data_IF_818210711102
#
_entry.id   IF_818210711102
#
_cell.length_a   1.000
_cell.length_b   1.000
_cell.length_c   1.000
_cell.angle_alpha   90.00
_cell.angle_beta   90.00
_cell.angle_gamma   90.00
#
_symmetry.space_group_name_H-M   'P 1'
#
loop_
_entity.id
_entity.type
_entity.pdbx_description
1 polymer ?
#
# COMPACT_ATOMS: atom_id res chain seq x y z
N UNK A 1 0.28 11.84 19.43
CA UNK A 1 0.15 11.26 17.69
C UNK A 1 -1.55 11.76 17.45
N UNK A 2 -1.69 12.80 16.31
CA UNK A 2 -3.53 12.83 16.11
C UNK A 2 -4.08 11.58 15.67
N UNK A 3 -5.09 11.08 15.60
CA UNK A 3 -5.56 10.47 14.77
C UNK A 3 -6.45 11.02 13.36
N UNK A 4 -5.94 10.09 12.35
CA UNK A 4 -6.41 11.11 11.23
C UNK A 4 -7.69 10.96 11.05
N UNK A 5 -8.60 11.51 10.28
CA UNK A 5 -9.94 11.46 9.48
C UNK A 5 -10.06 11.92 8.37
N UNK A 6 -11.24 10.76 7.63
CA UNK A 6 -11.38 11.18 6.08
C UNK A 6 -12.15 11.53 6.03
N UNK A 7 -12.89 11.94 5.21
CA UNK A 7 -14.48 12.27 4.20
C UNK A 7 -14.62 11.40 3.68
N UNK A 8 -16.08 11.24 3.18
CA UNK A 8 -16.45 9.91 2.50
C UNK A 8 -15.71 9.69 1.51
N UNK A 9 -15.66 10.61 0.59
CA UNK A 9 -14.55 10.73 -0.81
C UNK A 9 -13.46 9.28 -0.78
N UNK A 10 -11.95 10.39 0.60
CA UNK A 10 -11.10 9.67 0.62
C UNK A 10 -11.22 8.80 1.34
N UNK A 11 -12.47 8.05 2.01
CA UNK A 11 -12.53 6.69 2.77
C UNK A 11 -12.54 5.96 1.41
N UNK A 12 -12.91 6.18 0.42
CA UNK A 12 -13.19 5.25 -1.08
C UNK A 12 -11.73 5.36 -1.68
N UNK A 13 -11.28 6.25 -2.00
CA UNK A 13 -9.77 6.41 -2.20
C UNK A 13 -8.95 5.80 -1.72
N UNK A 14 -9.01 5.81 -0.79
CA UNK A 14 -8.11 5.18 0.39
C UNK A 14 -8.34 3.24 0.20
N UNK A 15 -9.51 2.82 0.46
CA UNK A 15 -9.90 1.83 0.02
C UNK A 15 -9.00 1.10 -1.23
N UNK A 16 -9.43 1.80 -2.02
CA UNK A 16 -8.70 1.71 -3.38
C UNK A 16 -7.58 1.26 -3.06
N UNK A 17 -7.05 2.77 -3.07
CA UNK A 17 -5.68 2.09 -2.85
C UNK A 17 -4.71 0.90 -2.20
N UNK A 18 -5.36 0.88 -0.74
CA UNK A 18 -4.92 -0.55 0.01
C UNK A 18 -5.52 -1.53 -0.93
N UNK A 19 -6.55 -1.74 -1.60
CA UNK A 19 -6.87 -3.05 -2.65
C UNK A 19 -5.56 -3.38 -3.94
N UNK A 20 -4.96 -2.28 -4.23
CA UNK A 20 -4.00 -2.14 -5.11
C UNK A 20 -2.75 -2.43 -4.33
N UNK A 21 -2.25 -2.21 -3.24
CA UNK A 21 -1.46 -2.79 -2.33
C UNK A 21 -1.27 -3.74 -2.15
N UNK A 22 -2.49 -4.48 -1.97
CA UNK A 22 -2.75 -5.97 -1.41
C UNK A 22 -2.65 -6.77 -2.62
N UNK A 23 -3.15 -6.52 -4.04
CA UNK A 23 -2.91 -7.12 -4.89
C UNK A 23 -1.72 -7.31 -5.34
N UNK A 24 -1.04 -6.17 -5.05
CA UNK A 24 0.84 -6.50 -5.47
C UNK A 24 1.08 -8.16 -5.57
N UNK A 25 1.16 -8.96 -4.50
CA UNK A 25 1.83 -10.27 -4.14
C UNK A 25 1.27 -10.56 -5.13
N UNK A 26 -0.45 -10.86 -4.99
CA UNK A 26 -0.75 -11.87 -5.94
C UNK A 26 -0.66 -11.82 -7.40
N UNK A 27 -0.49 -10.74 -8.16
CA UNK A 27 -0.18 -10.08 -9.20
C UNK A 27 1.14 -10.56 -9.72
N UNK A 28 2.04 -10.68 -9.10
CA UNK A 28 3.59 -11.13 -9.07
C UNK A 28 3.90 -12.46 -8.88
N UNK A 29 2.82 -13.13 -8.74
CA UNK A 29 2.40 -15.10 -8.58
C UNK A 29 2.11 -14.97 -9.60
N UNK A 30 0.96 -14.55 -9.73
CA UNK A 30 -0.06 -14.91 -11.43
C UNK A 30 1.31 -14.93 -12.53
N UNK A 31 1.98 -13.82 -12.59
CA UNK A 31 3.16 -13.99 -13.95
C UNK A 31 4.16 -15.09 -13.38
N UNK A 32 4.67 -15.48 -12.58
CA UNK A 32 5.14 -16.97 -12.78
C UNK A 32 4.32 -18.15 -13.32
N UNK A 33 3.54 -18.31 -13.06
CA UNK A 33 2.23 -19.32 -13.83
C UNK A 33 1.63 -19.48 -15.15
N UNK A 34 1.32 -18.09 -16.03
CA UNK A 34 0.68 -18.12 -17.32
C UNK A 34 2.06 -18.07 -18.31
N UNK A 35 1.71 -18.15 -19.21
CA UNK A 35 2.36 -18.38 -20.48
C UNK A 35 1.63 -17.72 -21.43
N UNK A 36 0.92 -16.93 -21.11
CA UNK A 36 0.04 -16.25 -21.75
C UNK A 36 0.40 -14.63 -21.74
N UNK A 37 0.65 -14.10 -23.13
CA UNK A 37 1.87 -13.22 -23.26
C UNK A 37 1.00 -11.47 -23.16
N UNK A 38 -0.14 -11.32 -23.68
CA UNK A 38 -1.01 -10.29 -23.15
C UNK A 38 -1.60 -10.69 -21.45
N UNK A 39 -2.12 -11.38 -21.17
CA UNK A 39 -2.33 -11.28 -19.76
C UNK A 39 -1.20 -11.09 -18.91
N UNK A 40 0.27 -11.60 -19.01
CA UNK A 40 1.36 -10.83 -18.69
C UNK A 40 1.74 -9.83 -18.55
N UNK A 41 1.72 -9.38 -20.05
CA UNK A 41 1.50 -7.85 -20.33
C UNK A 41 0.71 -6.80 -19.30
N UNK A 42 -0.73 -7.11 -19.06
CA UNK A 42 -1.43 -6.57 -18.44
C UNK A 42 -1.36 -6.62 -16.89
N UNK A 43 -1.16 -7.93 -16.55
CA UNK A 43 -0.47 -8.11 -15.13
C UNK A 43 0.82 -6.97 -14.84
N UNK A 44 1.74 -7.17 -15.65
CA UNK A 44 3.10 -6.22 -15.72
C UNK A 44 3.17 -4.77 -15.38
N UNK A 45 1.85 -4.14 -16.07
CA UNK A 45 1.39 -3.25 -16.58
C UNK A 45 0.88 -2.74 -15.18
N UNK A 46 -0.18 -3.55 -14.55
CA UNK A 46 -0.85 -3.57 -13.05
C UNK A 46 0.32 -3.07 -11.98
N UNK A 47 1.49 -3.90 -11.59
CA UNK A 47 2.33 -4.25 -11.34
C UNK A 47 3.13 -2.49 -10.99
N UNK A 48 3.71 -2.37 -12.38
CA UNK A 48 4.34 -0.90 -12.36
C UNK A 48 3.77 0.16 -11.71
N UNK A 49 2.30 0.17 -12.18
CA UNK A 49 1.38 1.40 -11.67
C UNK A 49 1.78 1.23 -10.14
N UNK A 50 1.92 0.14 -9.31
CA UNK A 50 1.70 -0.03 -7.85
C UNK A 50 3.78 0.07 -7.39
N UNK A 51 4.35 0.29 -8.29
CA UNK A 51 5.73 0.18 -7.97
C UNK A 51 6.08 2.02 -8.48
N UNK A 52 5.51 2.71 -9.22
CA UNK A 52 5.62 3.89 -9.48
C UNK A 52 4.40 4.76 -8.38
N UNK A 53 3.44 4.20 -7.97
CA UNK A 53 2.82 4.82 -6.70
C UNK A 53 3.82 4.99 -5.74
N UNK A 54 4.53 3.59 -5.03
CA UNK A 54 5.41 3.80 -3.97
C UNK A 54 6.75 4.74 -4.58
N UNK A 55 7.29 4.49 -5.40
CA UNK A 55 8.21 5.56 -5.70
C UNK A 55 7.86 7.21 -5.77
N UNK A 56 6.89 7.51 -6.32
CA UNK A 56 6.53 9.09 -6.07
C UNK A 56 6.09 9.51 -4.81
N UNK A 57 5.82 8.24 -3.72
CA UNK A 57 5.37 8.99 -2.43
C UNK A 57 6.05 9.95 -1.91
N UNK A 58 6.80 9.89 -1.87
CA UNK A 58 8.18 10.53 -0.89
C UNK A 58 8.16 10.33 0.42
N UNK A 59 7.69 8.79 0.39
CA UNK A 59 7.64 8.11 1.69
C UNK A 59 9.06 7.74 2.35
N UNK A 60 9.30 7.45 3.74
CA UNK A 60 10.70 7.13 4.37
C UNK A 60 10.52 5.84 3.88
N UNK A 61 11.76 5.46 4.37
CA UNK A 61 12.34 3.95 4.39
C UNK A 61 11.33 3.34 5.06
N UNK A 62 11.21 3.73 5.88
CA UNK A 62 10.08 3.46 7.76
C UNK A 62 8.91 3.32 7.08
N UNK A 63 8.00 4.35 6.57
CA UNK A 63 7.10 4.55 5.91
C UNK A 63 6.76 2.82 4.87
N UNK A 64 7.53 2.93 4.26
CA UNK A 64 7.55 2.02 2.77
C UNK A 64 7.76 0.54 3.42
N UNK A 65 8.72 0.14 4.92
CA UNK A 65 8.50 -0.84 5.22
C UNK A 65 6.87 -1.10 5.86
N UNK A 66 6.96 0.08 6.42
CA UNK A 66 5.32 -0.55 7.34
C UNK A 66 4.21 -0.64 5.97
N UNK A 67 4.13 -0.17 5.27
CA UNK A 67 3.55 -0.69 4.24
C UNK A 67 3.20 -1.82 3.49
N UNK A 68 4.75 -2.26 3.40
CA UNK A 68 5.35 -3.75 2.89
C UNK A 68 5.17 -4.53 3.92
N UNK A 69 5.18 -4.32 4.74
CA UNK A 69 4.76 -5.41 5.93
C UNK A 69 3.19 -5.67 6.62
N UNK A 70 2.25 -4.59 6.27
CA UNK A 70 0.93 -4.65 6.87
C UNK A 70 0.47 -4.63 5.72
N UNK A 71 0.76 -4.31 4.37
CA UNK A 71 -0.22 -4.40 3.42
C UNK A 71 0.06 -4.96 2.17
N UNK A 72 1.42 -4.92 1.82
CA UNK A 72 1.78 -5.81 0.38
C UNK A 72 2.18 -7.39 0.89
N UNK A 73 3.01 -7.46 1.58
CA UNK A 73 2.90 -9.32 2.08
C UNK A 73 2.36 -9.46 3.22
N UNK A 74 2.06 -8.35 4.22
CA UNK A 74 1.14 -8.92 5.28
C UNK A 74 1.42 -10.38 5.73
N UNK A 75 2.56 -10.82 5.84
CA UNK A 75 2.74 -12.05 6.42
C UNK A 75 3.05 -12.30 7.99
N UNK A 76 2.53 -11.15 8.91
CA UNK A 76 2.29 -10.81 10.14
C UNK A 76 0.82 -10.21 10.78
N UNK A 77 0.73 -10.92 12.20
CA UNK A 77 -0.26 -10.15 12.57
C UNK A 77 -0.20 -8.30 12.58
N UNK A 78 -1.07 -7.22 12.73
CA UNK A 78 -1.17 -6.19 12.98
C UNK A 78 -0.26 -5.86 14.33
N UNK A 79 -0.13 -6.52 15.05
CA UNK A 79 -0.29 -6.53 16.89
C UNK A 79 2.01 -6.69 16.66
N UNK A 80 2.17 -7.62 15.84
CA UNK A 80 3.47 -8.64 15.61
C UNK A 80 3.99 -6.85 14.81
N UNK A 81 3.56 -6.81 13.64
CA UNK A 81 4.49 -6.02 13.33
C UNK A 81 4.54 -4.28 13.96
N UNK A 82 3.11 -4.11 14.86
CA UNK A 82 3.32 -2.97 15.74
C UNK A 82 4.40 -2.70 16.56
N UNK A 83 4.70 -3.83 17.18
CA UNK A 83 5.87 -4.45 17.91
C UNK A 83 7.30 -4.10 17.23
N UNK A 84 7.46 -4.37 16.37
CA UNK A 84 8.55 -4.58 15.20
C UNK A 84 8.83 -2.89 15.33
N UNK A 85 7.84 -1.63 15.00
CA UNK A 85 7.53 -0.95 14.74
C UNK A 85 7.72 0.49 16.24
N UNK A 86 7.77 -0.05 17.30
CA UNK A 86 7.60 0.52 18.82
C UNK A 86 6.21 1.04 18.89
N UNK A 87 4.60 0.84 17.96
CA UNK A 87 3.72 1.37 17.87
C UNK A 87 2.61 0.38 18.96
N UNK A 88 1.81 0.92 19.36
CA UNK A 88 0.74 -0.05 19.81
C UNK A 88 -0.19 -0.26 18.31
N UNK A 89 -1.02 -1.64 18.70
CA UNK A 89 -1.98 -1.84 17.74
C UNK A 89 -2.75 -0.36 16.67
N UNK A 90 -3.82 -0.17 17.62
CA UNK A 90 -3.96 1.74 17.20
C UNK A 90 -3.21 1.78 16.89
N UNK A 91 -2.22 2.66 17.37
CA UNK A 91 -0.72 3.53 16.79
C UNK A 91 -0.76 3.20 15.20
N UNK A 92 -0.24 2.15 15.04
CA UNK A 92 -0.02 1.29 13.76
C UNK A 92 -1.12 1.63 12.90
N UNK A 93 -1.93 1.20 13.26
CA UNK A 93 -3.23 1.24 11.88
C UNK A 93 -2.97 3.09 12.07
N UNK A 94 -3.21 3.99 13.06
CA UNK A 94 -3.33 5.64 12.60
C UNK A 94 -2.09 5.97 11.53
N UNK A 95 -0.79 5.48 11.70
CA UNK A 95 0.20 5.55 10.94
C UNK A 95 0.28 4.89 9.59
N UNK A 96 -0.80 3.54 9.43
CA UNK A 96 -0.67 2.88 8.12
C UNK A 96 -1.57 4.00 7.40
N UNK A 97 -2.73 4.85 8.14
CA UNK A 97 -3.78 5.32 7.49
C UNK A 97 -2.91 7.18 6.80
N UNK A 98 -2.38 7.61 7.65
CA UNK A 98 -1.29 8.82 7.61
C UNK A 98 -0.30 8.45 6.25
N UNK A 99 0.25 7.10 6.42
CA UNK A 99 0.68 6.73 4.95
C UNK A 99 0.36 7.15 3.80
N UNK A 100 -0.98 5.97 3.77
CA UNK A 100 -1.86 6.33 2.76
C UNK A 100 -2.63 7.32 2.31
N UNK A 101 -2.92 8.54 3.18
CA UNK A 101 -2.99 9.35 3.21
C UNK A 101 -2.29 10.80 1.91
N UNK A 102 -0.82 10.44 2.73
CA UNK A 102 0.29 10.67 2.41
C UNK A 102 0.51 10.35 0.91
N UNK A 103 0.06 9.27 0.37
CA UNK A 103 0.06 8.61 -0.76
C UNK A 103 -0.61 9.00 -1.74
N UNK A 104 -2.14 9.07 -1.40
CA UNK A 104 -2.93 9.63 -2.04
C UNK A 104 -3.06 11.43 -2.73
N UNK A 105 -2.49 12.15 -1.48
CA UNK A 105 -2.31 13.48 -1.91
C UNK A 105 -1.02 13.71 -2.84
N UNK A 106 -0.33 12.94 -2.72
CA UNK A 106 0.95 12.91 -4.11
C UNK A 106 0.38 12.70 -5.12
N UNK A 107 -0.33 12.05 -5.77
CA UNK A 107 -1.20 10.89 -6.93
C UNK A 107 -2.15 12.18 -7.42
N UNK A 108 -2.76 13.32 -5.89
CA UNK A 108 -3.54 13.98 -6.35
C UNK A 108 -2.97 15.38 -6.69
N UNK A 109 -2.01 15.50 -6.47
CA UNK A 109 -0.81 16.31 -6.88
C UNK A 109 -0.58 16.11 -8.07
N UNK A 110 -0.30 15.52 -8.80
CA UNK A 110 0.40 14.91 -10.04
C UNK A 110 -0.56 14.29 -11.16
N UNK A 111 -1.66 14.97 -11.22
CA UNK A 111 -2.57 14.80 -11.74
C UNK A 111 -3.66 16.08 -12.33
#
# INVERSE_FOLDING_TARGET
>A
MGNIKFNREEKNEIEILKCLLQLYTSWKKELVIFSDSEKEEIISSCIQVVDKIIEDSKLTDEEINIINDTLIYKNDSIERVARKYFYSDSGLRNKINIILKKMLDQIKKDS
#
